data_IF_756467701608
#
_entry.id   IF_756467701608
#
_cell.length_a   1.000
_cell.length_b   1.000
_cell.length_c   1.000
_cell.angle_alpha   90.00
_cell.angle_beta   90.00
_cell.angle_gamma   90.00
#
_symmetry.space_group_name_H-M   'P 1'
#
loop_
_entity.id
_entity.type
_entity.pdbx_description
1 polymer ?
#
# COMPACT_ATOMS: atom_id res chain seq x y z
N UNK A 1 -7.52 7.17 -18.59
CA UNK A 1 -8.54 8.00 -17.77
C UNK A 1 -6.91 9.23 -17.80
N UNK A 2 -7.76 10.47 -17.70
CA UNK A 2 -6.52 11.40 -17.24
C UNK A 2 -6.11 11.67 -16.15
N UNK A 3 -5.03 12.35 -16.00
CA UNK A 3 -4.79 12.23 -14.38
C UNK A 3 -5.17 12.80 -13.45
N UNK A 4 -5.87 12.35 -12.45
CA UNK A 4 -6.32 13.40 -11.66
C UNK A 4 -5.38 14.40 -11.06
N UNK A 5 -5.37 15.46 -11.30
CA UNK A 5 -4.66 16.65 -10.62
C UNK A 5 -4.32 16.43 -9.24
N UNK A 6 -3.19 16.58 -8.54
CA UNK A 6 -3.02 16.04 -7.20
C UNK A 6 -3.14 17.49 -6.58
N UNK A 7 -2.89 17.63 -5.05
CA UNK A 7 -3.41 18.47 -4.11
C UNK A 7 -2.20 19.38 -4.18
N UNK A 8 -1.72 20.02 -4.96
CA UNK A 8 -0.34 20.79 -5.50
C UNK A 8 0.04 21.99 -4.12
N UNK A 9 -1.43 22.83 -3.88
CA UNK A 9 -1.02 23.53 -2.79
C UNK A 9 -0.68 22.94 -1.58
N UNK A 10 -1.59 21.93 -0.94
CA UNK A 10 -0.40 20.90 0.02
C UNK A 10 0.59 20.62 0.12
N UNK A 11 1.05 20.10 -1.57
CA UNK A 11 2.35 19.18 -1.54
C UNK A 11 3.39 20.00 -1.66
N UNK A 12 3.11 21.80 -1.84
CA UNK A 12 3.98 22.79 -2.25
C UNK A 12 4.72 23.43 -0.39
N UNK A 13 3.13 23.43 0.75
CA UNK A 13 3.77 24.06 1.46
C UNK A 13 4.59 22.86 2.43
N UNK A 14 4.00 21.44 2.37
CA UNK A 14 4.78 20.64 2.84
C UNK A 14 6.77 20.23 2.13
N UNK A 15 6.52 21.10 0.47
CA UNK A 15 7.89 20.97 -0.35
C UNK A 15 8.70 22.06 0.81
N UNK A 16 7.86 23.45 0.79
CA UNK A 16 8.60 24.76 1.24
C UNK A 16 9.15 24.27 3.08
N UNK A 17 8.58 23.71 3.67
CA UNK A 17 8.98 23.32 5.12
C UNK A 17 9.83 22.30 5.28
N UNK A 18 10.23 21.33 4.25
CA UNK A 18 11.04 20.54 4.08
C UNK A 18 12.27 20.87 3.78
N UNK A 19 11.78 22.03 2.48
CA UNK A 19 13.48 22.47 1.88
C UNK A 19 14.06 23.70 3.51
N UNK A 20 13.22 24.48 3.79
CA UNK A 20 13.16 25.06 4.81
C UNK A 20 13.68 24.25 6.16
N UNK A 21 13.83 23.47 6.57
CA UNK A 21 13.93 22.13 7.50
C UNK A 21 15.48 21.91 7.67
N UNK A 22 16.10 21.64 6.16
CA UNK A 22 16.76 20.73 5.91
C UNK A 22 17.78 22.53 5.25
N UNK A 23 18.02 23.53 5.06
CA UNK A 23 18.47 24.69 4.15
C UNK A 23 18.60 24.16 2.84
N UNK A 24 17.94 23.44 2.25
CA UNK A 24 17.63 23.21 0.68
C UNK A 24 17.02 24.31 -0.41
N UNK A 25 17.56 24.10 -1.79
CA UNK A 25 16.79 25.01 -2.64
C UNK A 25 15.74 24.05 -3.45
N UNK A 26 16.36 23.02 -3.50
CA UNK A 26 15.24 21.62 -4.47
C UNK A 26 15.30 20.15 -3.72
N UNK A 27 14.10 19.70 -3.79
CA UNK A 27 14.38 18.71 -3.88
C UNK A 27 13.44 17.39 -5.31
N UNK A 28 14.05 16.72 -4.98
CA UNK A 28 13.46 15.68 -6.71
C UNK A 28 12.98 14.16 -6.32
N UNK A 29 12.20 13.30 -6.90
CA UNK A 29 11.66 12.46 -7.11
C UNK A 29 11.50 10.93 -8.45
N UNK A 30 12.66 10.66 -8.10
CA UNK A 30 12.58 9.98 -9.42
C UNK A 30 12.02 8.36 -9.24
N UNK A 31 11.79 8.11 -7.60
CA UNK A 31 11.15 6.57 -7.45
C UNK A 31 9.42 7.31 -7.36
N UNK A 32 8.95 5.83 -8.46
CA UNK A 32 7.52 5.35 -9.16
C UNK A 32 6.43 6.35 -7.90
N UNK A 33 6.86 5.63 -6.67
CA UNK A 33 5.84 6.08 -5.54
C UNK A 33 6.08 7.79 -4.95
N UNK A 34 6.91 8.18 -5.12
CA UNK A 34 7.28 9.81 -4.73
C UNK A 34 6.96 10.39 -6.03
N UNK A 35 6.90 9.90 -7.50
CA UNK A 35 6.60 10.82 -8.61
C UNK A 35 5.51 10.92 -8.90
N UNK A 36 4.91 9.39 -7.81
CA UNK A 36 3.11 9.37 -8.44
C UNK A 36 2.25 9.99 -7.15
N UNK A 37 3.62 10.57 -6.00
CA UNK A 37 2.70 11.48 -4.73
C UNK A 37 2.77 13.13 -4.90
N UNK A 38 3.98 13.62 -5.93
CA UNK A 38 4.02 14.71 -6.36
C UNK A 38 2.97 15.17 -7.67
N UNK A 39 3.03 13.91 -8.84
CA UNK A 39 2.16 14.62 -10.07
C UNK A 39 1.03 13.77 -10.38
N UNK A 40 0.49 12.79 -9.32
CA UNK A 40 -0.28 12.13 -9.87
C UNK A 40 -0.52 10.88 -10.86
N UNK A 41 0.83 10.97 -11.86
CA UNK A 41 0.79 10.16 -12.92
C UNK A 41 1.70 8.88 -12.63
N UNK A 42 2.32 8.27 -13.53
CA UNK A 42 3.68 7.61 -13.62
C UNK A 42 4.67 7.37 -14.58
N UNK A 43 5.79 7.57 -13.97
CA UNK A 43 7.26 7.42 -14.96
C UNK A 43 7.62 6.43 -14.97
N UNK A 44 6.42 4.92 -14.69
CA UNK A 44 7.45 3.69 -15.03
C UNK A 44 6.87 3.07 -16.53
N UNK A 45 7.68 2.57 -16.96
CA UNK A 45 7.97 1.39 -18.08
C UNK A 45 8.86 0.56 -17.86
N UNK A 46 9.78 0.26 -17.47
CA UNK A 46 10.51 -1.02 -16.34
C UNK A 46 9.75 -1.11 -15.18
N UNK A 47 9.02 -2.21 -15.08
CA UNK A 47 8.12 -2.77 -13.70
C UNK A 47 9.24 -3.65 -12.92
N UNK A 48 10.65 -3.98 -13.22
CA UNK A 48 11.33 -4.41 -12.63
C UNK A 48 12.42 -3.17 -11.63
N UNK A 49 12.25 -1.82 -12.46
CA UNK A 49 13.00 -0.91 -12.18
C UNK A 49 12.86 -0.47 -10.94
N UNK A 50 13.72 -0.01 -10.18
CA UNK A 50 13.52 1.08 -8.86
C UNK A 50 12.88 2.72 -8.71
N UNK A 51 13.49 3.02 -9.72
CA UNK A 51 13.47 4.47 -10.58
C UNK A 51 12.83 4.00 -11.70
N UNK A 52 12.07 5.27 -12.01
CA UNK A 52 11.70 5.70 -13.61
C UNK A 52 12.13 6.27 -14.44
N UNK A 53 11.79 6.85 -15.64
CA UNK A 53 12.09 7.50 -16.39
C UNK A 53 12.50 8.89 -16.48
N UNK A 54 11.47 9.24 -15.42
CA UNK A 54 11.51 11.14 -15.11
C UNK A 54 11.33 11.09 -13.73
N UNK A 55 12.21 12.08 -13.20
CA UNK A 55 12.37 12.97 -11.93
C UNK A 55 11.21 14.01 -12.02
N UNK A 56 10.05 14.13 -10.77
CA UNK A 56 9.65 14.70 -10.52
C UNK A 56 10.53 15.87 -9.02
N UNK A 57 10.20 17.23 -9.65
CA UNK A 57 10.96 18.63 -8.18
C UNK A 57 10.12 19.00 -8.68
N UNK A 58 10.29 19.92 -7.45
CA UNK A 58 10.25 21.67 -7.32
C UNK A 58 11.04 21.79 -6.31
N UNK A 59 11.29 23.35 -7.03
CA UNK A 59 11.89 24.60 -6.08
C UNK A 59 11.58 25.74 -6.49
N UNK A 60 11.74 26.92 -5.26
CA UNK A 60 10.74 28.17 -4.29
C UNK A 60 10.94 28.74 -5.86
N UNK A 61 11.29 28.95 -6.70
CA UNK A 61 12.24 30.19 -7.74
C UNK A 61 11.14 29.52 -8.82
N UNK A 62 11.52 28.13 -9.66
CA UNK A 62 10.82 27.70 -10.83
C UNK A 62 9.58 26.94 -10.84
N UNK A 63 9.35 26.54 -9.12
CA UNK A 63 8.26 25.73 -9.04
C UNK A 63 8.23 24.60 -9.53
N UNK A 64 7.27 23.74 -10.00
CA UNK A 64 7.02 21.97 -10.35
C UNK A 64 7.79 21.89 -11.62
N UNK A 65 8.58 20.86 -11.59
CA UNK A 65 9.27 20.33 -12.75
C UNK A 65 9.61 19.32 -13.03
N UNK A 66 9.58 18.88 -14.09
CA UNK A 66 10.43 17.09 -14.92
C UNK A 66 11.04 17.21 -15.40
N UNK A 67 12.17 16.16 -15.03
CA UNK A 67 13.35 15.98 -16.14
C UNK A 67 12.97 14.83 -16.39
N UNK A 68 13.26 14.15 -17.94
CA UNK A 68 12.92 13.18 -18.47
C UNK A 68 13.86 13.41 -19.81
N UNK A 69 14.01 12.37 -20.65
CA UNK A 69 14.64 12.11 -21.93
C UNK A 69 14.04 12.31 -22.95
N UNK A 70 14.30 12.54 -24.51
CA UNK A 70 13.95 13.16 -25.56
C UNK A 70 13.02 11.91 -25.91
N UNK A 71 12.94 10.53 -25.36
CA UNK A 71 12.18 9.60 -25.44
C UNK A 71 10.43 9.67 -25.13
N UNK A 72 11.06 9.60 -23.86
CA UNK A 72 9.50 9.87 -22.58
C UNK A 72 8.99 11.37 -22.49
N UNK A 73 9.51 12.43 -23.06
CA UNK A 73 8.76 13.48 -22.81
C UNK A 73 7.41 13.87 -23.83
N UNK A 74 7.39 12.69 -24.67
CA UNK A 74 6.13 13.15 -25.55
C UNK A 74 4.85 12.70 -24.83
N UNK A 75 5.15 11.51 -24.55
CA UNK A 75 4.23 10.67 -23.45
C UNK A 75 3.96 10.81 -22.27
N UNK A 76 4.58 11.54 -21.62
CA UNK A 76 4.99 11.75 -20.12
C UNK A 76 3.60 13.09 -20.30
N UNK A 77 4.02 14.38 -21.34
CA UNK A 77 3.43 15.43 -21.59
C UNK A 77 1.58 14.93 -21.46
N UNK A 78 1.67 14.38 -22.70
CA UNK A 78 0.40 13.70 -22.99
C UNK A 78 -0.41 13.28 -22.27
N UNK A 79 -0.19 11.96 -21.57
CA UNK A 79 -0.59 11.08 -20.81
C UNK A 79 -0.90 11.06 -19.21
N UNK A 80 0.43 11.63 -18.33
CA UNK A 80 0.87 11.59 -17.43
C UNK A 80 0.70 12.82 -16.42
N UNK A 81 0.58 13.87 -17.43
CA UNK A 81 1.47 15.04 -16.28
C UNK A 81 0.35 16.26 -16.25
N UNK A 82 -0.15 17.05 -15.26
CA UNK A 82 -0.79 17.79 -15.68
C UNK A 82 0.20 18.92 -16.18
N UNK A 83 -0.81 20.27 -16.83
CA UNK A 83 -0.04 21.50 -17.66
C UNK A 83 0.71 22.28 -16.70
N UNK A 84 1.08 21.96 -15.19
CA UNK A 84 1.17 22.74 -14.03
C UNK A 84 3.14 22.26 -14.00
N UNK A 85 3.40 21.37 -14.45
CA UNK A 85 4.64 21.16 -14.49
C UNK A 85 5.51 21.43 -15.79
N UNK A 86 6.50 21.92 -15.21
CA UNK A 86 7.13 22.44 -16.32
C UNK A 86 8.68 21.21 -16.37
N UNK A 87 8.32 20.62 -18.03
CA UNK A 87 9.23 19.77 -18.37
C UNK A 87 10.36 19.81 -19.20
N UNK A 88 11.68 19.87 -18.70
CA UNK A 88 12.82 19.18 -19.68
C UNK A 88 12.80 17.80 -19.88
N UNK A 89 13.87 18.23 -21.15
CA UNK A 89 14.15 17.11 -22.20
C UNK A 89 15.61 16.96 -22.13
N UNK A 90 16.28 15.89 -21.64
CA UNK A 90 17.85 15.32 -22.13
C UNK A 90 17.87 14.91 -23.09
N UNK A 91 18.86 14.72 -23.96
CA UNK A 91 19.00 13.63 -25.01
C UNK A 91 19.16 12.58 -24.70
N UNK A 92 18.54 11.45 -24.84
CA UNK A 92 18.49 10.01 -24.19
C UNK A 92 20.00 9.32 -24.28
N UNK A 93 20.69 9.79 -25.60
CA UNK A 93 21.99 9.01 -25.21
C UNK A 93 23.14 9.73 -24.72
N UNK A 94 22.57 11.16 -24.42
CA UNK A 94 24.15 11.41 -24.13
C UNK A 94 24.22 11.62 -22.63
N UNK A 95 23.27 11.82 -21.65
CA UNK A 95 23.09 11.89 -20.05
C UNK A 95 21.89 10.94 -19.22
N UNK A 96 22.78 9.97 -18.33
CA UNK A 96 22.00 9.33 -17.58
C UNK A 96 20.74 10.81 -17.40
N UNK A 97 19.43 10.17 -16.35
CA UNK A 97 18.68 11.26 -15.58
C UNK A 97 18.89 11.50 -14.50
N UNK A 98 19.97 10.50 -13.41
CA UNK A 98 20.78 11.90 -12.51
C UNK A 98 21.46 12.62 -13.27
N UNK A 99 22.43 12.71 -14.05
CA UNK A 99 23.19 13.62 -14.52
C UNK A 99 22.49 15.09 -14.81
N UNK A 100 21.42 14.54 -16.00
CA UNK A 100 20.31 15.82 -16.24
C UNK A 100 19.38 16.28 -15.05
N UNK A 101 19.16 15.82 -14.11
CA UNK A 101 18.37 16.27 -13.11
C UNK A 101 19.89 17.02 -12.35
N UNK A 102 20.88 16.58 -12.19
CA UNK A 102 21.74 17.62 -11.41
C UNK A 102 22.16 18.56 -12.27
N UNK A 103 22.17 18.91 -13.43
CA UNK A 103 22.77 19.67 -13.95
C UNK A 103 21.45 20.96 -14.68
N UNK A 104 20.12 20.70 -14.29
CA UNK A 104 19.13 21.67 -14.13
C UNK A 104 18.52 21.64 -12.49
N UNK A 105 19.04 21.34 -11.74
CA UNK A 105 18.83 21.44 -10.21
C UNK A 105 19.83 23.15 -9.72
N UNK A 106 18.47 23.65 -8.99
CA UNK A 106 19.55 24.42 -7.81
C UNK A 106 19.99 23.86 -6.95
N UNK A 107 21.29 24.01 -5.88
CA UNK A 107 22.02 23.50 -5.28
C UNK A 107 21.95 24.29 -3.96
N UNK A 108 22.37 24.06 -2.51
CA UNK A 108 21.64 22.61 -2.10
C UNK A 108 20.35 22.01 -2.59
N UNK A 109 20.49 20.68 -2.58
CA UNK A 109 19.70 19.53 -3.32
C UNK A 109 19.19 18.47 -2.92
N UNK A 110 18.51 17.72 -2.46
CA UNK A 110 17.76 16.90 -2.29
C UNK A 110 17.24 15.47 -3.21
N UNK A 111 17.48 14.38 -3.44
CA UNK A 111 16.97 13.42 -4.51
C UNK A 111 16.60 11.96 -3.42
N UNK A 112 15.23 11.28 -3.87
CA UNK A 112 14.90 10.03 -4.22
C UNK A 112 15.94 8.97 -4.23
N UNK A 113 16.78 9.29 -5.12
CA UNK A 113 17.75 8.04 -5.86
C UNK A 113 18.88 9.19 -5.81
N UNK A 114 20.65 8.23 -5.71
CA UNK A 114 21.68 8.85 -6.07
C UNK A 114 21.95 9.30 -6.68
N UNK A 115 21.60 10.93 -6.82
CA UNK A 115 22.68 11.87 -7.62
C UNK A 115 24.02 12.47 -7.16
N UNK A 116 25.10 12.74 -7.72
CA UNK A 116 26.44 13.13 -7.19
C UNK A 116 26.08 14.88 -6.26
N UNK A 117 26.27 14.88 -5.26
CA UNK A 117 26.41 16.03 -4.86
C UNK A 117 25.03 16.37 -4.24
N UNK A 118 23.85 15.89 -4.06
CA UNK A 118 22.87 15.91 -3.71
C UNK A 118 22.48 15.03 -2.31
N UNK A 119 21.76 15.86 -1.22
CA UNK A 119 21.24 14.67 -0.01
C UNK A 119 20.31 13.31 -0.16
N UNK A 120 19.95 12.39 0.15
CA UNK A 120 19.09 11.89 0.44
C UNK A 120 17.97 11.88 0.96
N UNK A 121 16.81 12.16 0.04
CA UNK A 121 15.17 12.07 0.89
C UNK A 121 14.54 10.63 1.26
N UNK A 122 13.98 10.36 2.29
CA UNK A 122 12.93 9.61 2.50
C UNK A 122 12.34 10.56 2.73
N UNK A 123 11.07 10.28 1.85
CA UNK A 123 9.73 10.83 1.10
C UNK A 123 8.53 10.41 2.44
N UNK A 124 9.01 9.67 2.51
CA UNK A 124 8.00 9.00 3.56
C UNK A 124 6.86 9.37 4.38
N UNK A 125 7.78 10.65 5.39
CA UNK A 125 7.26 11.51 6.04
C UNK A 125 6.29 12.79 5.43
N UNK A 126 6.62 12.79 3.88
CA UNK A 126 6.13 14.14 2.96
C UNK A 126 4.99 13.37 2.32
N UNK A 127 4.74 12.43 2.27
CA UNK A 127 3.46 11.89 2.00
C UNK A 127 2.37 11.51 3.04
N UNK A 128 2.68 11.78 4.24
CA UNK A 128 1.66 11.63 5.30
C UNK A 128 1.55 12.96 5.86
N UNK A 129 0.34 13.44 6.61
CA UNK A 129 -0.70 12.72 6.58
C UNK A 129 -1.78 12.75 5.07
N UNK A 130 -2.36 12.17 4.11
CA UNK A 130 -3.03 11.79 3.50
C UNK A 130 -4.27 13.16 3.18
N UNK A 131 -4.40 14.20 1.89
CA UNK A 131 -5.30 14.82 1.95
C UNK A 131 -6.83 14.59 1.20
N UNK A 132 -7.51 15.38 1.28
CA UNK A 132 -8.95 15.15 1.12
C UNK A 132 -9.27 14.56 -0.39
N UNK A 133 -8.71 14.85 -1.32
CA UNK A 133 -8.13 13.93 -2.55
C UNK A 133 -7.38 13.38 -2.49
N UNK A 134 -6.40 12.72 -2.05
CA UNK A 134 -5.91 11.41 -1.98
C UNK A 134 -6.87 10.35 -0.94
N UNK A 135 -7.93 11.11 -0.54
CA UNK A 135 -8.81 9.37 0.55
C UNK A 135 -10.23 9.71 -0.93
N UNK A 136 -10.12 9.96 -1.30
CA UNK A 136 -11.16 9.96 -2.68
C UNK A 136 -10.73 9.15 -3.41
N UNK A 137 -9.56 9.29 -3.75
CA UNK A 137 -9.03 8.51 -5.07
C UNK A 137 -8.44 6.93 -4.05
N UNK A 138 -8.39 6.81 -3.09
CA UNK A 138 -7.99 6.20 -2.15
C UNK A 138 -9.19 5.01 -2.30
N UNK A 139 -10.28 5.51 -1.90
CA UNK A 139 -12.01 4.97 -1.31
C UNK A 139 -11.76 4.21 -2.98
N UNK A 140 -11.72 4.92 -4.24
CA UNK A 140 -11.78 4.15 -5.39
C UNK A 140 -10.93 3.21 -5.68
N UNK A 141 -9.53 3.40 -5.32
CA UNK A 141 -8.66 2.10 -5.70
C UNK A 141 -8.79 0.98 -5.09
N UNK A 142 -9.83 1.35 -3.91
CA UNK A 142 -9.32 -0.09 -2.90
C UNK A 142 -10.83 -0.75 -3.14
N UNK A 143 -12.33 -0.26 -3.82
CA UNK A 143 -13.17 -0.42 -4.09
C UNK A 143 -12.91 -1.55 -5.35
N UNK A 144 -11.86 -0.43 -6.80
CA UNK A 144 -11.91 -1.85 -7.74
C UNK A 144 -10.95 -3.05 -7.56
N UNK A 145 -10.14 -2.77 -6.49
CA UNK A 145 -8.89 -3.69 -5.95
C UNK A 145 -10.26 -4.97 -5.08
N UNK A 146 -10.77 -4.64 -4.54
CA UNK A 146 -11.97 -5.61 -3.54
C UNK A 146 -12.57 -6.29 -4.58
N UNK A 147 -13.44 -5.74 -5.90
CA UNK A 147 -14.05 -5.61 -7.16
C UNK A 147 -12.92 -6.92 -7.45
N UNK A 148 -12.29 -6.62 -8.19
CA UNK A 148 -10.45 -7.76 -8.60
C UNK A 148 -10.80 -8.90 -8.01
N UNK A 149 -10.37 -8.77 -6.66
CA UNK A 149 -10.26 -10.22 -6.19
C UNK A 149 -11.17 -10.84 -5.35
N UNK A 150 -12.26 -10.49 -5.22
CA UNK A 150 -13.40 -10.89 -5.18
C UNK A 150 -14.13 -11.74 -6.28
N UNK A 151 -14.12 -11.22 -7.55
CA UNK A 151 -14.45 -11.59 -8.85
C UNK A 151 -14.16 -12.74 -8.91
N UNK A 152 -12.39 -12.94 -8.83
CA UNK A 152 -11.33 -14.54 -8.87
C UNK A 152 -11.96 -15.22 -7.74
N UNK A 153 -11.66 -14.73 -6.73
CA UNK A 153 -12.28 -15.38 -5.41
C UNK A 153 -13.70 -16.54 -5.58
N UNK A 154 -14.74 -15.93 -6.04
CA UNK A 154 -16.01 -16.47 -6.72
C UNK A 154 -15.81 -17.24 -7.56
N UNK A 155 -14.97 -17.37 -8.22
CA UNK A 155 -14.90 -18.57 -9.67
C UNK A 155 -13.79 -19.71 -9.66
N UNK A 156 -12.93 -19.32 -8.28
CA UNK A 156 -11.80 -20.60 -7.86
C UNK A 156 -12.45 -21.94 -7.66
N UNK A 157 -12.24 -22.47 -8.28
CA UNK A 157 -12.41 -24.30 -7.86
C UNK A 157 -11.47 -25.19 -7.53
N UNK A 158 -11.65 -26.43 -6.58
CA UNK A 158 -10.57 -26.79 -6.15
C UNK A 158 -9.49 -27.17 -7.19
N UNK A 159 -9.82 -27.82 -8.37
CA UNK A 159 -8.81 -28.04 -9.23
C UNK A 159 -7.78 -27.03 -9.69
N UNK A 160 -8.26 -25.91 -9.82
CA UNK A 160 -7.52 -24.53 -10.23
C UNK A 160 -5.49 -24.66 -9.08
N UNK A 161 -4.96 -23.98 -9.79
CA UNK A 161 -3.57 -24.25 -9.75
C UNK A 161 -3.67 -22.91 -8.91
N UNK A 162 -2.87 -22.63 -8.24
CA UNK A 162 -2.47 -21.24 -7.19
C UNK A 162 -2.00 -20.39 -8.55
N UNK A 163 -1.51 -21.36 -9.86
CA UNK A 163 -0.40 -20.22 -10.48
C UNK A 163 -1.85 -19.89 -11.46
N UNK A 164 -2.73 -20.75 -11.97
CA UNK A 164 -4.00 -19.97 -12.76
C UNK A 164 -5.12 -19.01 -11.96
N UNK A 165 -5.07 -18.95 -10.94
CA UNK A 165 -6.11 -18.25 -9.84
C UNK A 165 -4.72 -17.23 -9.89
N UNK A 166 -3.80 -16.67 -9.71
CA UNK A 166 -2.97 -15.55 -9.46
C UNK A 166 -2.60 -15.06 -11.09
N UNK A 167 -2.69 -15.78 -12.16
CA UNK A 167 -2.80 -15.11 -13.56
C UNK A 167 -4.66 -14.85 -13.63
N UNK A 168 -5.39 -15.09 -13.09
CA UNK A 168 -6.61 -14.39 -13.28
C UNK A 168 -6.78 -13.04 -12.59
N UNK A 169 -6.03 -13.24 -11.02
CA UNK A 169 -5.73 -12.09 -10.18
C UNK A 169 -4.83 -10.82 -11.07
N UNK A 170 -4.02 -11.24 -11.56
CA UNK A 170 -3.22 -10.09 -12.46
C UNK A 170 -3.90 -9.43 -13.40
N UNK A 171 -4.99 -10.37 -13.95
CA UNK A 171 -5.57 -9.92 -15.43
C UNK A 171 -6.77 -9.32 -14.96
N UNK A 172 -7.68 -9.72 -14.01
CA UNK A 172 -8.35 -8.66 -13.51
C UNK A 172 -8.16 -7.48 -12.67
N UNK A 173 -7.18 -7.10 -12.33
CA UNK A 173 -6.62 -6.00 -11.72
C UNK A 173 -5.94 -5.29 -13.02
N UNK A 174 -5.21 -6.13 -14.12
CA UNK A 174 -4.81 -5.35 -15.17
C UNK A 174 -5.80 -4.55 -16.37
N UNK A 175 -7.05 -5.22 -16.06
CA UNK A 175 -7.89 -4.93 -16.66
C UNK A 175 -8.64 -3.46 -16.14
N UNK A 176 -8.51 -3.17 -14.85
CA UNK A 176 -8.99 -2.32 -14.43
C UNK A 176 -8.32 -0.95 -14.51
N UNK A 177 -6.95 -0.99 -15.17
CA UNK A 177 -5.71 -0.37 -14.63
C UNK A 177 -4.85 -0.11 -13.63
N UNK A 178 -4.94 -1.20 -13.14
CA UNK A 178 -4.37 -1.28 -11.46
C UNK A 178 -3.12 -2.49 -12.18
N UNK A 179 -1.96 -1.94 -11.66
CA UNK A 179 -1.00 -2.77 -11.08
C UNK A 179 -0.25 -3.55 -10.24
N UNK A 180 -0.46 -4.74 -9.57
CA UNK A 180 -0.17 -5.80 -8.92
C UNK A 180 1.04 -6.37 -8.82
N UNK A 181 2.23 -5.53 -7.72
CA UNK A 181 3.51 -6.05 -7.25
C UNK A 181 3.69 -7.42 -6.78
N UNK A 182 2.42 -7.57 -5.70
CA UNK A 182 2.29 -8.71 -5.23
C UNK A 182 0.99 -9.35 -5.35
N UNK A 183 0.95 -10.70 -5.50
CA UNK A 183 -0.28 -11.73 -6.21
C UNK A 183 0.26 -12.99 -5.30
N UNK A 184 -0.32 -13.19 -4.31
CA UNK A 184 -0.05 -14.46 -3.87
C UNK A 184 -1.25 -15.83 -3.60
N UNK A 185 -0.93 -16.61 -3.89
CA UNK A 185 -2.45 -17.90 -3.56
C UNK A 185 -1.66 -18.57 -2.97
N UNK A 186 -2.31 -19.48 -2.29
CA UNK A 186 -1.52 -20.45 -1.13
C UNK A 186 -2.60 -21.37 -1.11
N UNK A 187 -2.90 -22.58 -1.76
CA UNK A 187 -4.09 -23.85 -1.32
C UNK A 187 -3.79 -24.38 -0.17
N UNK A 188 -4.54 -25.56 0.15
CA UNK A 188 -4.50 -25.74 1.32
C UNK A 188 -3.58 -26.67 2.04
N UNK A 189 -2.38 -26.88 1.30
CA UNK A 189 -1.43 -27.52 1.48
C UNK A 189 -0.52 -26.66 1.75
N UNK A 190 -0.31 -25.46 1.05
CA UNK A 190 1.00 -24.72 1.15
C UNK A 190 0.53 -23.52 2.29
N UNK A 191 -0.78 -23.14 2.29
CA UNK A 191 -0.84 -22.03 3.80
C UNK A 191 -0.72 -22.15 4.72
N UNK A 192 -0.88 -23.37 5.30
CA UNK A 192 -0.88 -23.60 6.26
C UNK A 192 1.23 -23.04 6.73
N UNK A 193 1.94 -24.02 5.92
CA UNK A 193 3.53 -23.79 5.53
C UNK A 193 4.44 -22.66 5.45
N UNK A 194 3.45 -21.36 4.88
CA UNK A 194 3.91 -20.61 4.42
C UNK A 194 3.07 -19.13 5.24
N UNK A 195 4.32 -18.00 5.31
CA UNK A 195 3.71 -16.27 5.35
C UNK A 195 3.30 -15.76 3.98
N UNK A 196 4.28 -16.31 2.94
CA UNK A 196 4.40 -15.98 1.99
C UNK A 196 4.30 -16.98 0.61
N UNK A 197 3.26 -17.54 0.56
CA UNK A 197 3.28 -18.47 -0.70
C UNK A 197 2.73 -17.75 -1.57
N UNK A 198 4.29 -18.05 -2.36
CA UNK A 198 4.52 -17.60 -3.71
C UNK A 198 4.11 -18.59 -4.92
N UNK A 199 2.68 -18.16 -5.97
CA UNK A 199 2.07 -19.27 -6.84
C UNK A 199 2.63 -20.49 -7.55
N UNK A 200 2.08 -21.44 -7.13
CA UNK A 200 2.97 -22.76 -8.02
C UNK A 200 1.61 -23.01 -8.24
N UNK A 201 2.51 -24.18 -9.41
CA UNK A 201 2.10 -25.23 -9.96
C UNK A 201 1.09 -26.56 -9.25
N UNK A 202 0.19 -26.09 -8.16
CA UNK A 202 -0.29 -27.08 -7.21
C UNK A 202 -1.49 -27.01 -7.05
N UNK A 203 -3.00 -27.99 -6.95
CA UNK A 203 -3.73 -27.28 -6.94
C UNK A 203 -4.31 -26.75 -5.77
N UNK A 204 -5.27 -26.02 -5.74
CA UNK A 204 -5.88 -25.09 -4.47
C UNK A 204 -5.91 -26.64 -3.02
N UNK A 205 -6.90 -26.55 -3.75
CA UNK A 205 -7.60 -28.38 -2.68
C UNK A 205 -8.77 -27.39 -2.20
N UNK A 206 -8.61 -27.48 -0.65
CA UNK A 206 -10.01 -27.49 0.27
C UNK A 206 -10.38 -26.07 0.53
N UNK A 207 -9.17 -25.52 0.73
CA UNK A 207 -9.25 -24.08 0.49
C UNK A 207 -8.13 -23.04 0.24
N UNK A 208 -8.47 -21.74 -0.07
CA UNK A 208 -7.38 -20.90 -0.84
C UNK A 208 -7.21 -19.45 0.28
N UNK A 209 -6.23 -18.84 0.50
CA UNK A 209 -5.83 -17.57 0.89
C UNK A 209 -5.61 -16.87 -0.67
N UNK A 210 -6.16 -15.89 -0.99
CA UNK A 210 -5.55 -14.77 -2.25
C UNK A 210 -5.07 -13.15 -1.48
N UNK A 211 -4.21 -13.21 -1.50
CA UNK A 211 -3.57 -11.81 -1.26
C UNK A 211 -2.97 -10.84 -2.41
N UNK A 212 -3.20 -9.87 -2.40
CA UNK A 212 -2.60 -9.05 -3.17
C UNK A 212 -2.35 -7.26 -2.66
N UNK A 213 -1.55 -7.48 -3.08
CA UNK A 213 -0.38 -5.84 -3.35
C UNK A 213 -1.19 -4.91 -4.88
N UNK A 214 -2.06 -4.01 -4.37
CA UNK A 214 -1.87 -3.24 -5.96
C UNK A 214 -1.98 -1.87 -5.99
N UNK A 215 -1.48 -0.58 -7.11
CA UNK A 215 -1.64 0.60 -7.37
C UNK A 215 -2.44 1.14 -8.22
N UNK A 216 -2.52 2.50 -8.49
CA UNK A 216 -2.97 3.20 -9.02
C UNK A 216 -2.50 4.64 -8.82
N UNK A 217 -1.69 5.57 -9.89
CA UNK A 217 -1.33 6.95 -9.52
C UNK A 217 -0.85 6.89 -8.14
N UNK A 218 0.54 5.98 -7.90
CA UNK A 218 1.24 5.92 -7.21
C UNK A 218 0.65 5.65 -5.67
N UNK A 219 -0.81 5.36 -5.31
CA UNK A 219 -1.57 5.13 -4.26
C UNK A 219 -1.37 3.54 -3.77
N UNK A 220 -1.72 2.95 -3.19
CA UNK A 220 -1.03 1.19 -2.71
C UNK A 220 -2.31 1.03 -2.08
N UNK A 221 -3.10 -0.68 -2.18
CA UNK A 221 -3.80 -0.99 -1.53
C UNK A 221 -3.22 -2.54 -0.99
N UNK A 222 -3.19 -3.08 0.04
CA UNK A 222 -3.55 -4.35 0.16
C UNK A 222 -4.77 -5.13 0.61
N UNK A 223 -4.73 -6.16 0.39
CA UNK A 223 -6.15 -6.72 0.87
C UNK A 223 -6.07 -8.89 0.52
N UNK A 224 -6.47 -9.44 1.75
CA UNK A 224 -6.58 -10.79 1.50
C UNK A 224 -8.06 -11.54 1.52
N UNK A 225 -8.28 -12.00 1.01
CA UNK A 225 -9.82 -13.22 0.58
C UNK A 225 -9.53 -14.61 0.91
N UNK A 226 -10.16 -15.42 2.07
CA UNK A 226 -10.33 -16.90 1.89
C UNK A 226 -11.24 -17.14 1.29
N UNK A 227 -11.31 -18.53 0.36
CA UNK A 227 -12.19 -19.37 0.27
C UNK A 227 -11.93 -20.59 0.04
N UNK A 228 -13.01 -21.40 0.61
CA UNK A 228 -13.35 -22.41 1.52
C UNK A 228 -14.56 -23.27 0.75
N UNK A 229 -13.67 -24.64 0.34
CA UNK A 229 -14.39 -26.00 -0.46
C UNK A 229 -15.36 -26.92 0.50
N UNK A 230 -13.83 -27.82 1.19
CA UNK A 230 -14.21 -28.66 2.15
C UNK A 230 -13.39 -27.83 3.78
N UNK A 231 -13.59 -26.87 3.84
CA UNK A 231 -12.47 -25.97 4.78
C UNK A 231 -12.10 -27.15 6.52
N UNK A 232 -10.57 -26.73 6.51
CA UNK A 232 -10.42 -27.85 7.65
C UNK A 232 -11.67 -27.19 8.86
N UNK A 233 -11.64 -28.32 10.02
CA UNK A 233 -12.31 -27.50 11.02
C UNK A 233 -11.86 -26.37 12.04
N UNK A 234 -10.44 -26.22 11.65
CA UNK A 234 -9.39 -24.94 12.60
C UNK A 234 -9.48 -24.23 11.69
N UNK A 235 -9.94 -24.24 10.37
CA UNK A 235 -9.42 -22.12 9.51
C UNK A 235 -10.52 -21.29 10.11
N UNK A 236 -11.89 -21.54 10.18
CA UNK A 236 -12.82 -20.59 11.24
C UNK A 236 -12.40 -19.86 12.18
N UNK A 237 -11.84 -20.45 13.45
CA UNK A 237 -11.35 -20.38 14.19
C UNK A 237 -10.05 -19.52 14.30
N UNK A 238 -8.76 -20.13 13.32
CA UNK A 238 -7.75 -18.97 13.26
C UNK A 238 -7.93 -18.71 12.72
N UNK A 239 -8.80 -17.90 11.66
CA UNK A 239 -9.28 -16.90 10.72
C UNK A 239 -10.32 -15.62 12.00
N UNK A 240 -10.90 -16.14 12.98
CA UNK A 240 -11.57 -15.54 13.43
C UNK A 240 -10.91 -14.81 14.52
N UNK A 241 -9.60 -15.36 14.90
CA UNK A 241 -8.25 -14.95 15.80
C UNK A 241 -7.34 -13.81 14.98
N UNK A 242 -6.92 -13.55 13.64
CA UNK A 242 -6.49 -13.39 12.76
C UNK A 242 -7.50 -12.05 12.85
N UNK A 243 -8.25 -12.12 12.42
CA UNK A 243 -9.55 -10.99 12.57
C UNK A 243 -9.55 -9.59 13.87
N UNK A 244 -9.81 -10.73 14.73
CA UNK A 244 -9.67 -9.98 15.94
C UNK A 244 -8.07 -9.27 16.36
N UNK A 245 -7.04 -9.79 16.21
CA UNK A 245 -5.49 -9.11 16.07
C UNK A 245 -5.81 -7.88 14.51
N UNK A 246 -6.54 -8.04 13.79
CA UNK A 246 -6.56 -6.92 12.85
C UNK A 246 -7.38 -5.60 13.52
N UNK A 247 -8.47 -6.12 13.90
CA UNK A 247 -9.41 -4.95 14.66
C UNK A 247 -8.87 -4.49 15.51
N UNK A 248 -8.04 -5.00 16.28
CA UNK A 248 -7.49 -4.52 18.07
C UNK A 248 -5.82 -3.82 17.37
N UNK A 249 -5.47 -3.87 16.14
CA UNK A 249 -4.48 -2.96 15.51
C UNK A 249 -5.09 -1.34 15.50
N UNK A 250 -6.21 -1.69 14.43
CA UNK A 250 -7.00 -0.72 13.88
C UNK A 250 -7.80 -0.18 14.74
N UNK A 251 -8.17 -0.54 15.84
CA UNK A 251 -8.55 0.52 17.52
C UNK A 251 -7.27 1.10 17.98
N UNK A 252 -6.24 0.38 18.01
CA UNK A 252 -4.75 1.12 19.09
C UNK A 252 -4.30 1.95 17.37
N UNK A 253 -4.26 1.79 16.49
CA UNK A 253 -3.87 2.99 15.50
C UNK A 253 -4.68 4.00 15.72
N UNK A 254 -6.14 4.09 15.97
CA UNK A 254 -6.81 5.30 15.78
C UNK A 254 -6.25 6.04 17.31
N UNK A 255 -6.52 5.00 18.52
CA UNK A 255 -5.89 5.86 19.77
C UNK A 255 -4.45 6.79 19.46
N UNK A 256 -3.22 5.84 19.11
CA UNK A 256 -2.00 6.40 18.82
C UNK A 256 -2.13 7.62 17.77
N UNK A 257 -2.76 7.81 16.90
CA UNK A 257 -3.18 8.86 16.18
C UNK A 257 -3.39 9.92 17.09
N UNK A 258 -4.19 9.99 17.65
CA UNK A 258 -5.09 10.96 18.71
C UNK A 258 -4.46 11.40 20.11
N UNK A 259 -3.41 10.36 20.44
CA UNK A 259 -2.25 10.58 21.13
C UNK A 259 -1.05 11.35 21.27
N UNK A 260 -0.81 11.03 19.81
CA UNK A 260 0.88 11.30 19.10
C UNK A 260 1.67 10.41 19.54
N UNK A 261 1.39 9.08 20.19
CA UNK A 261 1.89 7.87 20.06
C UNK A 261 3.05 7.37 18.73
N UNK A 262 3.74 5.99 18.83
CA UNK A 262 4.20 5.71 17.73
C UNK A 262 4.11 4.24 16.83
N UNK A 263 4.48 3.86 16.02
CA UNK A 263 4.33 2.92 15.29
C UNK A 263 4.56 1.31 16.72
N UNK A 264 5.37 1.77 18.08
CA UNK A 264 6.07 0.67 18.88
C UNK A 264 4.89 0.23 19.70
N UNK A 265 4.15 1.71 20.02
CA UNK A 265 2.50 1.30 20.73
C UNK A 265 2.11 0.81 20.26
N UNK A 266 1.33 0.83 18.92
CA UNK A 266 0.75 -0.25 18.24
C UNK A 266 1.47 -1.70 18.10
N UNK A 267 2.89 -1.69 17.97
CA UNK A 267 3.19 -3.00 17.41
C UNK A 267 2.71 -3.67 18.71
N UNK A 268 2.80 -3.40 20.35
CA UNK A 268 2.59 -3.81 21.35
C UNK A 268 1.15 -4.00 21.97
N UNK A 269 0.37 -3.36 21.23
CA UNK A 269 -0.87 -3.78 21.21
C UNK A 269 -1.58 -4.59 20.41
N UNK A 270 -0.47 -5.01 19.43
CA UNK A 270 -0.71 -6.09 18.48
C UNK A 270 0.02 -7.86 19.30
N UNK A 271 0.41 -7.57 20.06
CA UNK A 271 1.14 -8.81 20.50
C UNK A 271 0.56 -8.73 21.98
N UNK A 272 -0.36 -8.13 22.38
CA UNK A 272 -1.44 -8.63 23.09
C UNK A 272 -2.45 -9.03 22.44
N UNK A 273 -2.85 -8.54 21.62
CA UNK A 273 -3.82 -9.03 20.76
C UNK A 273 -3.83 -10.37 20.60
N UNK A 274 -2.57 -11.09 20.09
CA UNK A 274 -2.37 -12.11 19.72
C UNK A 274 -2.27 -13.42 21.21
N UNK A 275 -1.79 -12.87 22.31
CA UNK A 275 -1.72 -13.24 23.56
C UNK A 275 -3.11 -13.27 23.54
N UNK A 276 -4.30 -12.61 23.90
CA UNK A 276 -5.89 -12.45 24.28
C UNK A 276 -6.15 -13.68 23.44
N UNK A 277 -6.00 -13.66 21.67
CA UNK A 277 -6.56 -15.00 21.01
C UNK A 277 -5.63 -16.32 21.25
N UNK A 278 -4.99 -16.71 22.47
CA UNK A 278 -4.08 -17.83 22.31
C UNK A 278 -3.02 -18.21 21.48
N UNK A 279 -2.49 -17.10 21.10
CA UNK A 279 -1.17 -17.55 19.54
C UNK A 279 -0.26 -16.77 20.36
N UNK A 280 0.35 -15.97 21.23
CA UNK A 280 1.09 -14.97 21.73
C UNK A 280 2.58 -15.02 21.28
N UNK A 281 2.96 -16.43 20.08
CA UNK A 281 4.11 -15.81 19.54
C UNK A 281 4.01 -15.79 17.82
N UNK A 282 2.74 -15.83 17.38
CA UNK A 282 2.64 -15.94 16.36
C UNK A 282 2.81 -14.62 15.32
N UNK A 283 2.91 -13.78 16.15
CA UNK A 283 3.43 -12.23 15.53
C UNK A 283 5.08 -12.55 14.99
N UNK A 284 5.53 -13.44 15.51
CA UNK A 284 6.84 -13.43 14.90
C UNK A 284 7.29 -13.70 13.86
N UNK A 285 6.37 -14.59 12.96
CA UNK A 285 5.76 -15.44 12.26
C UNK A 285 5.76 -14.72 11.13
N UNK A 286 5.82 -13.41 11.03
CA UNK A 286 4.96 -12.25 9.06
C UNK A 286 5.19 -10.99 10.14
N UNK A 287 5.96 -10.14 9.56
CA UNK A 287 5.74 -8.47 9.64
C UNK A 287 4.09 -8.43 9.98
N UNK A 288 3.59 -7.74 10.79
CA UNK A 288 2.31 -7.10 10.87
C UNK A 288 1.59 -6.29 10.27
N UNK A 289 2.31 -5.47 9.14
CA UNK A 289 2.29 -4.37 8.46
C UNK A 289 2.19 -3.01 9.06
N UNK A 290 1.56 -1.69 8.82
CA UNK A 290 2.11 -0.40 8.97
C UNK A 290 1.00 0.88 8.16
N UNK A 291 1.66 1.65 8.38
CA UNK A 291 1.33 2.72 7.34
C UNK A 291 0.89 2.33 6.11
N UNK A 292 -0.37 2.54 5.51
CA UNK A 292 -0.25 2.40 3.64
C UNK A 292 0.04 3.91 3.19
N UNK A 293 -0.09 3.70 2.16
CA UNK A 293 -0.34 5.23 0.99
C UNK A 293 0.60 5.23 -0.13
N UNK A 294 1.64 6.29 -0.39
CA UNK A 294 2.04 6.12 -1.73
C UNK A 294 3.45 5.25 -1.79
N UNK A 295 3.44 4.02 -0.98
CA UNK A 295 3.84 2.73 -0.60
C UNK A 295 2.97 1.61 -0.12
N UNK A 296 3.58 0.30 -0.92
CA UNK A 296 2.80 -0.62 0.18
C UNK A 296 2.76 -0.73 1.47
N UNK A 297 3.46 -0.08 2.26
CA UNK A 297 3.94 0.17 3.08
C UNK A 297 5.05 1.41 3.25
N UNK A 298 4.35 2.80 4.48
CA UNK A 298 4.93 4.03 4.09
C UNK A 298 6.68 3.58 5.36
N UNK A 299 5.52 2.71 6.50
CA UNK A 299 6.61 2.18 7.26
C UNK A 299 6.09 0.58 7.82
N UNK A 300 6.85 -0.51 8.41
CA UNK A 300 6.16 -1.45 8.97
C UNK A 300 6.72 -1.28 10.23
N UNK A 301 5.31 -1.77 11.23
CA UNK A 301 5.81 -2.03 12.66
C UNK A 301 6.48 -2.97 13.45
N UNK A 302 7.34 -2.48 13.82
CA UNK A 302 8.09 -3.03 14.93
C UNK A 302 7.87 -2.80 16.13
N UNK A 303 8.70 -3.48 17.22
CA UNK A 303 8.50 -3.35 18.48
C UNK A 303 8.95 -2.01 19.16
N UNK A 304 10.09 -1.65 18.45
CA UNK A 304 10.78 -0.12 18.68
C UNK A 304 10.76 0.72 17.35
N UNK A 305 9.62 0.71 17.24
CA UNK A 305 9.61 1.47 15.54
C UNK A 305 9.06 3.17 15.76
N UNK A 306 9.69 3.88 16.00
CA UNK A 306 9.38 5.48 16.38
C UNK A 306 8.96 6.42 14.99
N UNK A 307 8.70 6.00 14.51
CA UNK A 307 7.47 6.31 13.24
C UNK A 307 5.81 6.93 14.08
N UNK A 308 5.43 8.24 14.25
CA UNK A 308 4.29 8.73 14.69
C UNK A 308 3.82 8.25 13.56
N UNK A 309 2.80 7.93 14.71
CA UNK A 309 1.07 7.28 13.66
C UNK A 309 0.33 8.67 13.53
N UNK A 310 -0.17 8.81 12.54
CA UNK A 310 -1.01 10.02 12.37
C UNK A 310 -2.61 9.79 11.58
N UNK A 311 -3.16 10.49 11.96
CA UNK A 311 -4.52 10.58 10.84
C UNK A 311 -5.02 12.09 10.37
N UNK A 312 -5.46 12.42 9.10
CA UNK A 312 -6.04 11.02 8.19
C UNK A 312 -4.69 10.28 7.44
N UNK A 313 -4.81 9.01 7.60
CA UNK A 313 -3.93 7.91 6.75
C UNK A 313 -4.69 6.45 6.71
N UNK A 314 -4.05 6.07 5.61
CA UNK A 314 -4.14 4.45 5.31
C UNK A 314 -3.45 3.59 5.99
N UNK A 315 -3.56 2.44 6.50
CA UNK A 315 -3.31 1.29 7.26
C UNK A 315 -3.25 -0.07 6.90
N UNK A 316 -2.77 -0.77 6.76
CA UNK A 316 -3.09 -2.38 6.21
C UNK A 316 -2.49 -3.09 7.25
N UNK A 317 -3.14 -3.11 8.28
CA UNK A 317 -2.63 -4.77 9.40
C UNK A 317 -2.44 -5.88 8.35
N UNK A 318 -2.07 -6.78 8.75
CA UNK A 318 -1.95 -7.99 7.87
C UNK A 318 -1.83 -9.07 8.67
N UNK A 319 -2.63 -9.17 9.81
CA UNK A 319 -1.87 -10.33 10.38
C UNK A 319 -2.47 -11.80 10.40
N UNK A 320 -1.45 -12.92 10.79
CA UNK A 320 -1.40 -14.49 10.43
C UNK A 320 -1.87 -15.05 11.64
N UNK A 321 -2.79 -16.40 11.49
CA UNK A 321 -2.64 -17.49 12.26
C UNK A 321 -2.86 -18.69 11.47
N UNK A 322 -1.26 -19.43 11.67
CA UNK A 322 -1.49 -20.48 11.01
C UNK A 322 -2.21 -21.10 9.75
N UNK A 323 -1.79 -20.23 8.87
CA UNK A 323 -3.09 -21.28 7.40
C UNK A 323 -4.31 -20.42 7.45
N UNK A 324 -4.05 -19.04 8.30
CA UNK A 324 -5.35 -18.05 8.15
C UNK A 324 -4.64 -16.55 8.26
N UNK A 325 -5.43 -15.84 7.70
CA UNK A 325 -4.62 -14.10 7.56
C UNK A 325 -6.22 -13.29 7.34
N UNK A 326 -6.19 -12.47 8.13
CA UNK A 326 -6.52 -11.19 8.06
C UNK A 326 -5.78 -10.02 7.36
N UNK A 327 -6.50 -8.84 6.12
CA UNK A 327 -5.99 -8.04 5.86
C UNK A 327 -6.65 -7.30 4.70
N UNK A 328 -6.47 -5.95 5.34
CA UNK A 328 -7.22 -4.76 4.01
C UNK A 328 -6.59 -3.55 4.51
N UNK A 329 -6.90 -2.77 3.36
CA UNK A 329 -6.49 -1.33 4.15
C UNK A 329 -7.63 -0.67 4.25
N UNK A 330 -7.55 0.18 5.26
CA UNK A 330 -8.27 1.05 5.87
C UNK A 330 -8.12 2.52 6.26
N UNK A 331 -8.75 3.46 6.05
CA UNK A 331 -9.03 4.66 6.32
C UNK A 331 -8.69 4.95 7.86
N UNK A 332 -7.79 5.28 8.30
CA UNK A 332 -8.26 5.84 10.15
C UNK A 332 -8.42 7.35 10.36
N UNK A 333 -9.64 7.59 10.56
CA UNK A 333 -9.48 9.28 11.02
C UNK A 333 -9.85 9.34 12.46
N UNK A 334 -9.63 10.81 12.90
CA UNK A 334 -9.82 11.37 14.52
C UNK A 334 -11.49 10.27 14.87
N UNK A 335 -12.25 10.16 13.48
CA UNK A 335 -13.23 10.11 14.06
C UNK A 335 -14.48 8.64 13.70
N UNK A 336 -13.15 8.15 12.87
CA UNK A 336 -13.47 7.31 11.95
C UNK A 336 -12.74 5.69 11.97
N UNK A 337 -13.21 4.55 11.48
CA UNK A 337 -12.27 3.29 11.02
C UNK A 337 -12.95 2.64 9.69
N UNK A 338 -12.67 3.44 8.60
CA UNK A 338 -12.96 3.33 7.35
C UNK A 338 -12.39 2.11 6.52
N UNK A 339 -13.18 1.09 6.29
CA UNK A 339 -12.43 -0.17 5.29
C UNK A 339 -12.91 0.15 3.48
N UNK A 340 -11.03 0.54 3.32
CA UNK A 340 -11.45 0.76 2.12
C UNK A 340 -11.61 -0.49 0.73
N UNK A 341 -11.30 -1.69 1.37
CA UNK A 341 -10.89 -3.10 0.65
C UNK A 341 -12.02 -3.75 0.49
N UNK A 342 -13.00 -3.30 0.53
CA UNK A 342 -14.65 -4.15 1.16
C UNK A 342 -15.50 -3.55 -0.14
N UNK A 343 -16.90 -4.90 -0.82
CA UNK A 343 -17.88 -4.66 -1.56
C UNK A 343 -18.97 -5.52 -0.60
N UNK A 344 -20.21 -5.28 -1.39
CA UNK A 344 -21.43 -5.32 -0.97
C UNK A 344 -20.99 -7.24 -1.62
N UNK A 345 -20.28 -7.83 -2.21
CA UNK A 345 -20.39 -9.06 -3.08
C UNK A 345 -19.48 -10.42 -1.86
N UNK A 346 -19.25 -9.72 -0.69
CA UNK A 346 -18.44 -10.78 -0.39
C UNK A 346 -18.61 -10.57 1.25
N UNK A 347 -18.87 -12.57 2.00
CA UNK A 347 -19.38 -12.41 3.27
C UNK A 347 -18.31 -11.53 4.18
N UNK A 348 -19.28 -10.29 5.27
CA UNK A 348 -18.26 -10.52 6.35
C UNK A 348 -18.80 -11.16 7.16
N UNK A 349 -17.75 -10.65 8.76
CA UNK A 349 -18.36 -10.97 9.91
C UNK A 349 -17.80 -9.96 11.03
N UNK A 350 -18.96 -9.63 12.03
CA UNK A 350 -18.72 -8.53 12.48
C UNK A 350 -18.00 -9.34 14.20
N UNK A 351 -16.39 -8.05 14.29
CA UNK A 351 -15.49 -8.72 15.73
C UNK A 351 -15.20 -7.61 16.24
N UNK A 352 -15.60 -7.87 17.41
CA UNK A 352 -14.36 -6.81 18.36
C UNK A 352 -13.41 -7.11 18.36
N UNK A 353 -12.77 -5.93 18.66
CA UNK A 353 -11.12 -5.87 19.35
C UNK A 353 -11.30 -7.28 20.77
N UNK A 354 -10.11 -6.99 21.01
CA UNK A 354 -9.54 -7.79 22.37
C UNK A 354 -9.65 -6.43 23.57
N UNK A 355 -10.92 -7.14 24.48
CA UNK A 355 -10.66 -6.13 25.54
C UNK A 355 -9.43 -5.56 26.54
N UNK A 356 -8.47 -6.15 26.09
CA UNK A 356 -6.98 -5.26 26.74
C UNK A 356 -6.53 -4.35 25.85
N UNK A 357 -7.06 -4.01 24.47
CA UNK A 357 -6.71 -2.89 23.74
C UNK A 357 -7.85 -2.04 23.91
N UNK A 358 -8.74 -2.56 22.93
CA UNK A 358 -10.12 -1.54 23.05
C UNK A 358 -11.57 -2.47 23.42
N UNK A 359 -12.63 -2.25 24.11
CA UNK A 359 -13.59 -2.83 24.50
C UNK A 359 -14.81 -2.51 23.85
N UNK A 360 -14.99 -1.83 23.41
CA UNK A 360 -15.65 -0.96 22.83
C UNK A 360 -15.79 -0.58 21.07
N UNK A 361 -14.55 -1.40 20.47
CA UNK A 361 -14.56 -1.25 19.07
C UNK A 361 -14.86 -2.41 18.47
N UNK A 362 -15.46 -2.81 17.76
CA UNK A 362 -16.23 -3.66 16.57
C UNK A 362 -16.45 -3.36 14.98
N UNK A 363 -15.76 -4.06 14.16
CA UNK A 363 -15.69 -3.93 12.69
C UNK A 363 -16.00 -4.80 11.80
N UNK A 364 -16.53 -4.54 11.14
CA UNK A 364 -17.15 -5.50 9.57
C UNK A 364 -16.00 -6.00 9.31
N UNK A 365 -15.25 -7.46 8.80
CA UNK A 365 -14.14 -7.31 8.28
C UNK A 365 -14.49 -8.99 7.11
N UNK A 366 -13.81 -8.75 5.81
CA UNK A 366 -13.85 -9.94 5.18
C UNK A 366 -13.88 -11.35 5.68
N UNK A 367 -14.98 -12.28 5.75
CA UNK A 367 -15.19 -13.76 6.13
C UNK A 367 -14.71 -14.64 5.27
N UNK A 368 -14.81 -15.61 5.59
CA UNK A 368 -14.23 -16.80 4.85
C UNK A 368 -15.59 -16.92 4.02
N UNK A 369 -15.21 -16.71 2.33
CA UNK A 369 -16.00 -17.05 1.15
C UNK A 369 -16.93 -19.01 1.48
N UNK A 370 -17.82 -19.38 1.80
CA UNK A 370 -18.09 -20.82 1.61
C UNK A 370 -18.31 -21.86 0.17
N UNK A 371 -17.88 -22.32 -0.51
CA UNK A 371 -18.79 -22.54 -1.54
C UNK A 371 -18.67 -23.94 -1.75
N UNK A 372 -19.50 -24.90 -2.61
CA UNK A 372 -19.66 -25.99 -3.20
C UNK A 372 -18.69 -26.33 -3.85
N UNK A 373 -18.09 -27.42 -3.64
CA UNK A 373 -16.92 -28.17 -4.26
C UNK A 373 -17.02 -27.92 -6.23
#
# INVERSE_FOLDING_TARGET
>A
MSPQTPPLADRRERLDAYLDDHDLQAVWFARPNSFGWLTGGSNVVDREGSVGVAAAGYDREAGFRVVTDTIEAPRLRAEELPDVFDMEAADWYADSLADAVAARSPTPAAADIDIAGFESVDASSLRQPLTDVDIDRYRTLGSDVAAAIESVGQSVVPTDTEREVATALRAALETRGLTAPVVLVGGSERAPQYRHYTPKNVEIGDYALLSVTAHRGGLYVSTTRTVAFDAPEWLADRHRAAVRVEVSALAATQQAAAAGDDAGDVFAAIQDAYAAVGWADEWQQHHQGGAAGFAGREWIATPDHEATVTAPMAYAWNPTVQGAKSEGTVLVTDDAIEPLTTTDNWPTIDVAAVDTVADDVRLSRPSILHRDP
#
